data_IF_698186182356
#
_entry.id   IF_698186182356
#
_cell.length_a   1.000
_cell.length_b   1.000
_cell.length_c   1.000
_cell.angle_alpha   90.00
_cell.angle_beta   90.00
_cell.angle_gamma   90.00
#
_symmetry.space_group_name_H-M   'P 1'
#
loop_
_entity.id
_entity.type
_entity.pdbx_description
1 polymer ?
#
# COMPACT_ATOMS: atom_id res chain seq x y z
N UNK A 1 -15.61 -52.10 -11.70
CA UNK A 1 -15.95 -50.43 -12.13
C UNK A 1 -15.49 -49.57 -10.97
N UNK A 2 -16.35 -49.57 -10.10
CA UNK A 2 -15.70 -49.03 -8.80
C UNK A 2 -13.84 -49.07 -8.49
N UNK A 3 -13.47 -49.91 -8.81
CA UNK A 3 -12.08 -51.00 -8.57
C UNK A 3 -11.12 -50.31 -9.00
N UNK A 4 -11.50 -50.27 -10.38
CA UNK A 4 -10.86 -49.66 -12.08
C UNK A 4 -10.69 -48.21 -11.85
N UNK A 5 -11.69 -47.50 -11.49
CA UNK A 5 -11.46 -45.69 -11.19
C UNK A 5 -10.85 -45.82 -9.80
N UNK A 6 -10.76 -46.59 -9.06
CA UNK A 6 -10.17 -46.52 -7.33
C UNK A 6 -8.46 -46.62 -8.01
N UNK A 7 -8.01 -47.18 -9.08
CA UNK A 7 -6.89 -47.71 -9.44
C UNK A 7 -6.42 -46.65 -10.36
N UNK A 8 -6.55 -45.57 -10.81
CA UNK A 8 -6.40 -44.35 -11.50
C UNK A 8 -5.61 -43.22 -10.74
N UNK A 9 -4.36 -44.20 -10.69
CA UNK A 9 -3.23 -42.80 -10.36
C UNK A 9 -2.96 -41.55 -11.48
N UNK A 10 -3.04 -40.58 -11.44
CA UNK A 10 -2.49 -39.89 -11.85
C UNK A 10 -1.58 -39.00 -11.36
N UNK A 11 -0.33 -38.65 -12.35
CA UNK A 11 1.33 -38.55 -12.68
C UNK A 11 1.01 -37.32 -12.08
N UNK A 12 1.78 -36.66 -11.23
CA UNK A 12 2.43 -35.03 -11.21
C UNK A 12 2.83 -34.46 -12.35
N UNK A 13 2.67 -34.08 -13.22
CA UNK A 13 3.28 -33.66 -14.32
C UNK A 13 3.52 -32.21 -13.97
N UNK A 14 4.64 -32.05 -12.86
CA UNK A 14 5.13 -30.14 -13.92
C UNK A 14 5.36 -29.97 -15.01
N UNK A 15 4.76 -28.68 -15.50
CA UNK A 15 5.30 -28.21 -16.63
C UNK A 15 6.90 -27.19 -16.23
N UNK A 16 7.73 -27.09 -16.96
CA UNK A 16 8.62 -26.01 -17.44
C UNK A 16 8.17 -24.92 -17.14
N UNK A 17 7.12 -24.10 -17.07
CA UNK A 17 6.18 -23.03 -16.56
C UNK A 17 6.17 -23.15 -15.15
N UNK A 18 5.71 -24.15 -15.17
CA UNK A 18 5.00 -24.00 -13.39
C UNK A 18 6.59 -24.07 -12.18
N UNK A 19 7.36 -25.16 -12.96
CA UNK A 19 8.72 -25.40 -12.31
C UNK A 19 8.89 -23.46 -12.05
N UNK A 20 9.22 -23.02 -12.72
CA UNK A 20 9.81 -21.63 -12.64
C UNK A 20 8.64 -20.82 -12.18
N UNK A 21 7.38 -20.64 -12.06
CA UNK A 21 6.76 -20.05 -11.24
C UNK A 21 6.84 -20.32 -9.85
N UNK A 22 6.87 -21.66 -9.61
CA UNK A 22 7.71 -22.05 -7.83
C UNK A 22 8.73 -21.54 -7.41
N UNK A 23 9.93 -21.25 -8.45
CA UNK A 23 10.78 -20.96 -8.24
C UNK A 23 10.88 -19.04 -8.04
N UNK A 24 9.99 -18.89 -8.76
CA UNK A 24 9.94 -17.11 -8.99
C UNK A 24 9.03 -17.08 -7.76
N UNK A 25 8.25 -17.47 -7.25
CA UNK A 25 7.32 -17.32 -5.93
C UNK A 25 8.30 -17.67 -4.98
N UNK A 26 9.37 -18.51 -4.82
CA UNK A 26 9.92 -18.42 -3.93
C UNK A 26 10.93 -17.44 -2.89
N UNK A 27 11.60 -16.68 -4.26
CA UNK A 27 12.30 -16.15 -4.74
C UNK A 27 11.88 -14.70 -3.98
N UNK A 28 10.53 -14.22 -4.60
CA UNK A 28 9.44 -12.78 -4.54
C UNK A 28 9.31 -13.35 -2.75
N UNK A 29 8.54 -14.41 -1.92
CA UNK A 29 8.94 -14.89 -0.15
C UNK A 29 10.13 -14.47 0.22
N UNK A 30 11.00 -14.56 0.20
CA UNK A 30 12.45 -14.66 1.04
C UNK A 30 12.85 -13.05 0.05
N UNK A 31 12.55 -12.17 -0.37
CA UNK A 31 12.82 -11.18 -0.76
C UNK A 31 12.13 -10.44 0.09
N UNK A 32 13.17 -9.15 0.58
CA UNK A 32 12.55 -8.22 1.94
C UNK A 32 12.04 -6.68 1.21
N UNK A 33 12.36 -6.82 -0.18
CA UNK A 33 11.58 -5.55 -0.89
C UNK A 33 9.87 -5.92 -1.60
N UNK A 34 9.77 -4.89 -1.36
CA UNK A 34 8.41 -4.80 -2.19
C UNK A 34 7.87 -4.64 -3.44
N UNK A 35 6.65 -5.82 -4.20
CA UNK A 35 6.80 -5.80 -5.20
C UNK A 35 5.77 -5.04 -6.11
N UNK A 36 5.45 -4.03 -6.88
CA UNK A 36 4.46 -3.02 -6.79
C UNK A 36 4.37 -3.01 -7.94
N UNK A 37 3.43 -3.46 -8.60
CA UNK A 37 2.82 -2.89 -10.06
C UNK A 37 2.87 -1.70 -10.40
N UNK A 38 3.17 -1.15 -11.59
CA UNK A 38 3.27 0.21 -12.16
C UNK A 38 1.62 0.28 -12.67
N UNK A 39 1.40 1.36 -12.63
CA UNK A 39 0.02 1.80 -13.13
C UNK A 39 -0.73 1.49 -14.96
N UNK A 40 0.58 1.87 -15.73
CA UNK A 40 -0.38 1.90 -16.74
C UNK A 40 0.97 0.78 -17.72
N UNK A 41 1.57 -0.04 -17.03
CA UNK A 41 2.24 -0.65 -17.93
C UNK A 41 2.25 -2.59 -17.00
N UNK A 42 2.64 -3.73 -17.53
CA UNK A 42 2.50 -4.84 -16.91
C UNK A 42 4.22 -4.78 -16.26
N UNK A 43 5.09 -3.92 -15.97
CA UNK A 43 6.23 -3.75 -15.14
C UNK A 43 6.28 -3.56 -13.44
N UNK A 44 6.73 -4.10 -12.95
CA UNK A 44 6.68 -4.08 -11.46
C UNK A 44 8.37 -3.58 -11.17
N UNK A 45 7.73 -2.60 -10.29
CA UNK A 45 8.80 -2.24 -9.72
C UNK A 45 9.47 -3.24 -8.01
N UNK A 46 10.76 -3.33 -7.54
CA UNK A 46 11.22 -3.46 -6.47
C UNK A 46 11.38 -2.31 -5.99
N UNK A 47 10.87 -2.13 -4.60
CA UNK A 47 11.30 -1.26 -3.82
C UNK A 47 11.63 -1.16 -2.59
N UNK A 48 11.91 -0.68 -1.15
CA UNK A 48 12.00 -0.77 -0.02
C UNK A 48 10.94 -0.55 0.46
N UNK A 49 10.11 -0.86 1.60
CA UNK A 49 9.20 0.11 2.37
C UNK A 49 9.08 1.15 2.76
N UNK A 50 10.43 1.98 3.01
CA UNK A 50 9.91 2.84 3.80
C UNK A 50 9.84 3.97 2.48
N UNK A 51 10.85 3.40 1.35
CA UNK A 51 10.84 5.03 -0.02
C UNK A 51 9.06 4.39 -0.78
N UNK A 52 8.75 2.92 -0.17
CA UNK A 52 6.90 3.06 -1.13
C UNK A 52 6.07 3.98 -0.31
N UNK A 53 5.97 3.81 1.24
CA UNK A 53 5.65 4.72 1.92
C UNK A 53 6.10 6.16 1.34
N UNK A 54 6.99 6.70 1.73
CA UNK A 54 6.91 7.97 0.80
C UNK A 54 6.75 8.53 -0.22
N UNK A 55 6.56 7.28 -1.10
CA UNK A 55 5.99 7.83 -2.68
C UNK A 55 4.44 8.21 -2.27
N UNK A 56 3.70 6.78 -1.62
CA UNK A 56 2.69 7.12 -1.26
C UNK A 56 2.46 8.55 -0.53
N UNK A 57 3.11 9.11 0.39
CA UNK A 57 2.77 10.00 1.14
C UNK A 57 2.54 11.30 0.26
N UNK A 58 3.94 11.63 -0.59
CA UNK A 58 4.36 12.06 -1.24
C UNK A 58 2.75 12.60 -2.69
N UNK A 59 1.85 11.65 -3.32
CA UNK A 59 1.07 11.31 -4.03
C UNK A 59 -0.18 11.79 -3.25
N UNK A 60 -0.39 11.22 -1.98
CA UNK A 60 -1.63 12.04 -1.49
C UNK A 60 -1.35 13.41 -1.43
N UNK A 61 -0.21 13.85 -0.99
CA UNK A 61 0.28 15.38 0.14
C UNK A 61 0.11 16.18 -1.49
N UNK A 62 0.21 15.90 -2.82
CA UNK A 62 0.59 16.34 -3.45
C UNK A 62 -0.44 17.79 -4.08
N UNK A 63 -1.10 17.77 -3.58
CA UNK A 63 -2.22 18.53 -3.88
C UNK A 63 -2.58 19.78 -2.43
N UNK A 64 -1.82 19.76 -1.49
CA UNK A 64 -2.36 19.86 -0.64
C UNK A 64 -1.27 20.88 -0.69
N UNK A 65 -2.10 21.96 -0.39
CA UNK A 65 -1.37 23.95 0.22
C UNK A 65 -1.56 23.71 1.32
N UNK A 66 -0.38 24.69 1.88
CA UNK A 66 0.25 25.10 3.28
C UNK A 66 -0.98 26.39 2.99
N UNK A 67 -1.87 26.36 5.03
CA UNK A 67 -2.14 27.46 5.28
C UNK A 67 -1.61 28.92 4.98
N UNK A 68 -1.98 29.94 4.69
CA UNK A 68 -2.00 31.10 4.89
C UNK A 68 -1.24 31.69 6.44
N UNK A 69 -0.36 32.11 6.46
CA UNK A 69 0.99 32.58 8.12
C UNK A 69 -0.47 33.22 9.20
N UNK A 70 -1.44 33.75 8.22
CA UNK A 70 -2.70 34.61 8.92
C UNK A 70 -3.63 33.97 9.39
N UNK A 71 -3.50 31.84 9.15
CA UNK A 71 -5.10 31.37 9.60
C UNK A 71 -4.72 31.28 10.97
N UNK A 72 -3.69 31.02 11.40
CA UNK A 72 -3.40 30.65 12.93
C UNK A 72 -4.27 32.18 13.80
N UNK A 73 -3.45 33.40 13.69
CA UNK A 73 -4.17 34.47 14.24
C UNK A 73 -5.33 34.46 14.20
N UNK A 74 -5.97 34.00 12.83
CA UNK A 74 -7.52 34.13 12.95
C UNK A 74 -8.36 33.23 13.56
N UNK A 75 -8.11 31.86 13.85
CA UNK A 75 -8.06 30.95 14.32
C UNK A 75 -8.39 31.30 15.73
N UNK A 76 -7.31 31.12 16.64
CA UNK A 76 -6.82 32.21 17.88
C UNK A 76 -8.20 33.20 18.38
N UNK A 77 -8.39 34.69 17.20
CA UNK A 77 -9.04 34.98 17.58
C UNK A 77 -10.56 35.25 17.34
N UNK A 78 -10.70 33.84 16.86
CA UNK A 78 -12.26 33.59 16.71
C UNK A 78 -11.98 32.54 18.00
N UNK A 79 -11.35 31.73 18.33
CA UNK A 79 -11.38 31.22 19.57
C UNK A 79 -11.57 32.00 21.25
N UNK A 80 -10.51 32.96 20.70
CA UNK A 80 -10.89 33.75 22.19
C UNK A 80 -12.36 34.30 21.93
N UNK A 81 -13.33 35.01 20.82
CA UNK A 81 -14.67 35.48 21.00
C UNK A 81 -15.15 34.44 21.17
N UNK A 82 -15.13 33.24 20.92
CA UNK A 82 -16.06 32.45 21.66
C UNK A 82 -16.27 31.89 23.29
N UNK A 83 -14.51 31.77 23.83
CA UNK A 83 -14.56 32.01 25.10
C UNK A 83 -15.31 33.02 25.94
N UNK A 84 -14.91 34.28 25.16
CA UNK A 84 -15.50 35.39 25.78
C UNK A 84 -17.09 35.33 25.65
N UNK A 85 -17.81 34.58 24.78
CA UNK A 85 -19.31 34.51 24.81
C UNK A 85 -19.76 33.63 25.50
N UNK A 86 -18.87 32.23 25.87
CA UNK A 86 -18.99 31.04 26.91
C UNK A 86 -18.90 31.55 28.15
N UNK A 87 -18.08 33.15 28.52
CA UNK A 87 -17.71 33.17 29.47
C UNK A 87 -16.44 31.95 30.31
N UNK A 88 -16.23 31.31 29.60
CA UNK A 88 -15.18 30.46 30.20
C UNK A 88 -13.53 31.13 30.03
N UNK A 89 -13.62 31.74 29.92
CA UNK A 89 -12.15 33.02 29.74
C UNK A 89 -11.63 33.33 30.95
N UNK A 90 -11.95 33.07 31.98
CA UNK A 90 -11.64 33.24 33.65
C UNK A 90 -11.19 31.66 34.01
#
# INVERSE_FOLDING_TARGET
MLSLIQNVQFKNHYTEFQDKLSQDLSKIRADEKLLVAADKTTNFYRLDAPTYDKLIDTAITKTYKKAPTKTTDRIISDEKKITKSLGIDN
#
